data_IF_638959435457
#
_entry.id   IF_638959435457
#
_cell.length_a   1.000
_cell.length_b   1.000
_cell.length_c   1.000
_cell.angle_alpha   90.00
_cell.angle_beta   90.00
_cell.angle_gamma   90.00
#
_symmetry.space_group_name_H-M   'P 1'
#
loop_
_entity.id
_entity.type
_entity.pdbx_description
1 polymer ?
#
# COMPACT_ATOMS: atom_id res chain seq x y z
N UNK A 1 8.75 26.18 -7.58
CA UNK A 1 8.38 24.82 -6.64
C UNK A 1 8.57 23.83 -7.49
N UNK A 2 9.28 22.79 -7.37
CA UNK A 2 10.14 21.26 -8.16
C UNK A 2 8.56 20.96 -7.64
N UNK A 3 7.77 20.50 -8.27
CA UNK A 3 6.50 19.39 -7.96
C UNK A 3 7.34 17.87 -7.53
N UNK A 4 7.07 17.23 -5.98
CA UNK A 4 7.73 16.49 -5.81
C UNK A 4 6.63 15.19 -6.40
N UNK A 5 7.08 14.16 -7.11
CA UNK A 5 6.34 13.39 -7.28
C UNK A 5 6.34 12.23 -6.87
N UNK A 6 5.33 11.08 -6.84
CA UNK A 6 5.30 9.80 -6.65
C UNK A 6 4.75 9.11 -7.37
N UNK A 7 5.40 7.87 -7.47
CA UNK A 7 5.29 6.55 -8.12
C UNK A 7 4.68 5.74 -7.39
N UNK A 8 3.89 5.50 -8.07
CA UNK A 8 2.91 4.03 -7.48
C UNK A 8 2.55 3.13 -8.59
N UNK A 9 2.47 1.68 -8.19
CA UNK A 9 2.53 0.53 -8.78
C UNK A 9 1.10 -0.02 -7.79
N UNK A 10 0.12 0.00 -8.90
CA UNK A 10 -1.52 -0.31 -8.22
C UNK A 10 -1.93 -1.90 -9.37
N UNK A 11 -2.46 -2.85 -8.14
CA UNK A 11 -2.85 -4.25 -8.85
C UNK A 11 -4.12 -4.49 -8.35
N UNK A 12 -4.83 -4.48 -8.88
CA UNK A 12 -6.61 -4.41 -8.80
C UNK A 12 -6.79 -6.26 -8.99
N UNK A 13 -7.89 -6.45 -8.19
CA UNK A 13 -8.26 -8.13 -8.46
C UNK A 13 -9.15 -8.57 -6.84
N UNK A 14 -8.68 -9.99 -6.75
CA UNK A 14 -8.76 -10.32 -5.25
C UNK A 14 -8.14 -11.00 -4.24
N UNK A 15 -7.58 -9.99 -3.44
CA UNK A 15 -6.75 -10.44 -2.32
C UNK A 15 -7.78 -11.92 -2.25
N UNK A 16 -6.45 -13.18 -1.80
CA UNK A 16 -6.29 -13.85 -1.22
C UNK A 16 -5.63 -14.47 0.09
N UNK A 17 -5.10 -13.29 0.39
CA UNK A 17 -4.12 -13.60 1.43
C UNK A 17 -5.26 -13.37 2.81
N UNK A 18 -4.79 -14.56 3.60
CA UNK A 18 -5.17 -14.62 5.13
C UNK A 18 -4.24 -15.38 5.77
N UNK A 19 -4.92 -14.68 7.17
CA UNK A 19 -3.68 -15.70 8.09
C UNK A 19 -2.01 -15.76 8.19
N UNK A 20 -1.76 -16.55 7.50
CA UNK A 20 0.13 -16.66 7.35
C UNK A 20 0.54 -16.36 6.11
N UNK A 21 -0.94 -15.90 4.85
CA UNK A 21 -0.18 -15.24 3.41
C UNK A 21 -0.20 -13.93 3.85
N UNK A 22 -1.61 -13.50 4.83
CA UNK A 22 -1.12 -11.85 5.29
C UNK A 22 -0.23 -11.58 5.76
N UNK A 23 0.28 -12.50 7.13
CA UNK A 23 1.52 -12.63 7.51
C UNK A 23 2.48 -12.24 6.64
N UNK A 24 2.89 -13.22 5.61
CA UNK A 24 3.97 -13.20 4.96
C UNK A 24 4.34 -12.02 4.13
N UNK A 25 3.21 -11.24 3.21
CA UNK A 25 2.82 -9.98 3.02
C UNK A 25 3.62 -9.20 3.88
N UNK A 26 2.87 -8.85 5.01
CA UNK A 26 3.44 -7.73 5.93
C UNK A 26 5.06 -7.94 6.06
N UNK A 27 5.84 -9.32 6.26
CA UNK A 27 7.29 -9.59 6.42
C UNK A 27 7.71 -9.12 4.92
N UNK A 28 6.88 -9.35 3.81
CA UNK A 28 7.27 -9.28 2.42
C UNK A 28 7.32 -7.60 2.64
N UNK A 29 6.67 -6.87 2.42
CA UNK A 29 6.43 -5.25 2.59
C UNK A 29 7.87 -4.68 3.67
N UNK A 30 7.56 -5.27 4.59
CA UNK A 30 8.77 -4.44 5.50
C UNK A 30 10.30 -4.77 4.77
N UNK A 31 10.49 -5.78 4.13
CA UNK A 31 12.24 -6.10 3.47
C UNK A 31 12.03 -4.98 2.27
N UNK A 32 10.78 -5.28 1.68
CA UNK A 32 10.94 -4.12 0.57
C UNK A 32 11.22 -3.21 1.32
N UNK A 33 10.56 -2.50 2.01
CA UNK A 33 10.99 -1.08 2.12
C UNK A 33 12.11 -0.77 2.90
N UNK A 34 12.85 -1.73 3.35
CA UNK A 34 14.11 -1.52 3.87
C UNK A 34 15.34 -1.62 2.67
N UNK A 35 15.00 -2.45 1.38
CA UNK A 35 16.12 -2.71 0.12
C UNK A 35 16.05 -1.38 -0.46
N UNK A 36 14.50 -0.48 -0.47
CA UNK A 36 14.33 0.72 -0.69
C UNK A 36 15.43 1.56 -0.10
N UNK A 37 15.64 1.65 1.08
CA UNK A 37 16.10 2.85 2.24
C UNK A 37 15.13 3.85 2.67
N UNK A 38 13.73 3.48 2.84
CA UNK A 38 12.82 3.73 3.47
C UNK A 38 11.97 2.76 4.36
N UNK A 39 12.62 2.16 5.22
CA UNK A 39 12.05 1.21 6.27
C UNK A 39 10.89 2.02 6.56
N UNK A 40 9.82 1.38 6.86
CA UNK A 40 8.58 1.27 7.60
C UNK A 40 8.57 1.32 9.03
N UNK A 41 8.14 2.35 9.18
CA UNK A 41 8.34 3.04 11.00
C UNK A 41 6.42 3.14 11.40
N UNK A 42 5.43 3.11 10.59
CA UNK A 42 4.21 3.15 11.11
C UNK A 42 3.12 1.76 10.07
N UNK A 43 2.05 1.70 10.91
CA UNK A 43 1.03 0.67 10.73
C UNK A 43 -0.38 1.29 10.64
N UNK A 44 -1.02 1.25 9.68
CA UNK A 44 -2.61 1.16 10.17
C UNK A 44 -3.26 -0.18 9.69
N UNK A 45 -4.60 -0.07 10.81
CA UNK A 45 -5.10 -1.83 10.37
C UNK A 45 -6.59 -1.48 10.38
N UNK A 46 -7.42 -2.11 9.52
CA UNK A 46 -8.85 -2.15 9.60
C UNK A 46 -9.07 -4.02 9.68
N UNK A 47 -9.61 -4.44 10.75
CA UNK A 47 -10.52 -5.60 10.77
C UNK A 47 -10.99 -5.46 11.99
N UNK A 48 -11.65 -7.22 12.23
CA UNK A 48 -12.21 -7.10 13.21
C UNK A 48 -11.78 -7.00 15.02
N UNK A 49 -10.44 -6.90 15.45
CA UNK A 49 -10.47 -5.79 16.14
C UNK A 49 -9.56 -4.81 15.99
N UNK A 50 -9.59 -4.37 15.17
CA UNK A 50 -9.16 -2.72 14.44
C UNK A 50 -9.98 -2.22 13.54
N UNK A 51 -11.07 -1.51 14.60
CA UNK A 51 -11.79 -0.51 14.23
C UNK A 51 -11.37 1.06 13.76
N UNK A 52 -10.67 1.20 13.74
CA UNK A 52 -9.80 2.44 13.62
C UNK A 52 -9.49 2.98 12.23
N UNK A 53 -8.86 2.23 11.70
CA UNK A 53 -7.10 2.13 11.18
C UNK A 53 -6.64 2.87 11.06
N UNK A 54 -6.26 3.83 12.71
CA UNK A 54 -5.64 4.49 13.18
C UNK A 54 -4.28 4.09 13.23
N UNK A 55 -3.44 4.67 12.36
CA UNK A 55 -1.72 5.13 11.94
C UNK A 55 -1.04 4.91 13.63
N UNK A 56 -0.72 4.12 13.54
CA UNK A 56 0.34 3.63 15.02
C UNK A 56 1.92 3.61 14.34
N UNK A 57 2.94 3.40 15.30
CA UNK A 57 4.42 3.07 15.10
C UNK A 57 4.05 1.40 15.26
N UNK A 58 4.85 0.62 14.45
CA UNK A 58 4.91 -0.97 13.85
C UNK A 58 5.42 -1.33 15.38
N UNK A 59 6.09 -0.95 16.03
CA UNK A 59 6.46 -1.96 17.03
C UNK A 59 5.67 -2.48 18.69
N UNK A 60 4.73 -1.74 18.36
CA UNK A 60 3.35 -1.65 19.12
C UNK A 60 1.96 -2.41 18.70
N UNK A 61 2.26 -2.57 17.23
CA UNK A 61 0.78 -3.44 16.53
C UNK A 61 1.21 -4.61 16.06
N UNK A 62 2.27 -5.13 15.75
CA UNK A 62 2.52 -5.90 15.35
C UNK A 62 2.82 -7.46 15.94
N UNK A 63 2.58 -7.12 17.34
CA UNK A 63 2.38 -8.37 17.87
C UNK A 63 1.10 -8.47 18.28
N UNK A 64 -0.22 -7.66 17.68
CA UNK A 64 -1.60 -7.52 18.05
C UNK A 64 -1.94 -7.99 16.79
N UNK A 65 -1.49 -7.64 15.69
CA UNK A 65 -1.98 -8.09 14.19
C UNK A 65 -1.29 -9.63 14.23
N UNK A 66 0.04 -10.26 14.71
CA UNK A 66 0.22 -11.56 14.55
C UNK A 66 -1.07 -12.40 15.63
N UNK A 67 -1.27 -11.81 16.91
CA UNK A 67 -2.11 -12.23 17.36
C UNK A 67 -3.85 -12.63 16.53
N UNK A 68 -4.15 -11.21 15.93
CA UNK A 68 -5.38 -11.38 15.14
C UNK A 68 -5.62 -12.49 13.91
N UNK A 69 -3.98 -12.73 13.51
CA UNK A 69 -3.92 -13.55 12.43
C UNK A 69 -4.58 -14.71 12.73
N UNK A 70 -3.47 -15.11 14.25
CA UNK A 70 -3.41 -16.45 14.82
C UNK A 70 -5.17 -16.79 15.05
N UNK A 71 -5.79 -16.22 15.47
CA UNK A 71 -6.99 -16.10 16.31
C UNK A 71 -7.75 -16.30 14.96
N UNK A 72 -7.56 -16.11 13.76
CA UNK A 72 -8.26 -16.19 12.20
C UNK A 72 -9.13 -15.00 12.14
N UNK A 73 -8.87 -14.39 12.89
CA UNK A 73 -9.87 -12.79 12.61
C UNK A 73 -9.45 -12.12 11.35
N UNK A 74 -10.37 -11.53 10.73
CA UNK A 74 -10.55 -11.36 9.46
C UNK A 74 -10.19 -9.55 9.43
N UNK A 75 -9.29 -9.46 8.49
CA UNK A 75 -8.16 -8.44 8.44
C UNK A 75 -8.77 -7.98 7.03
N UNK A 76 -9.21 -6.51 6.98
CA UNK A 76 -9.78 -5.87 6.03
C UNK A 76 -8.58 -5.33 5.45
N UNK A 77 -8.14 -4.67 5.90
CA UNK A 77 -7.03 -3.73 5.46
C UNK A 77 -5.84 -3.82 6.42
N UNK A 78 -4.25 -3.79 5.53
CA UNK A 78 -3.07 -3.37 6.02
C UNK A 78 -2.57 -1.87 4.95
N UNK A 79 -1.82 -1.10 6.15
CA UNK A 79 -1.63 0.24 5.80
C UNK A 79 -0.30 0.30 6.22
N UNK A 80 0.71 0.76 5.32
CA UNK A 80 2.37 0.59 5.97
C UNK A 80 2.58 1.89 5.25
N UNK A 81 3.13 2.90 6.25
CA UNK A 81 3.79 4.00 6.08
C UNK A 81 5.83 4.13 6.74
N UNK A 82 6.54 4.60 5.38
CA UNK A 82 7.72 5.26 5.93
C UNK A 82 7.84 6.88 6.29
N UNK A 83 7.61 7.15 7.54
CA UNK A 83 7.29 9.21 7.88
C UNK A 83 8.16 9.33 8.28
N UNK A 84 9.03 10.48 8.15
CA UNK A 84 9.87 11.44 8.79
C UNK A 84 9.52 11.54 9.90
N UNK A 85 10.27 12.03 10.88
CA UNK A 85 10.42 12.26 12.40
C UNK A 85 9.03 13.27 12.45
N UNK A 86 9.05 14.48 11.94
CA UNK A 86 8.59 15.40 11.74
C UNK A 86 7.09 15.51 10.97
N UNK A 87 6.49 14.18 10.67
CA UNK A 87 5.07 14.27 10.14
C UNK A 87 3.66 15.26 10.13
N UNK A 88 2.72 15.45 9.88
CA UNK A 88 2.04 16.17 10.00
C UNK A 88 0.63 15.18 9.60
N UNK A 89 0.82 14.79 8.23
CA UNK A 89 -0.41 13.84 8.06
C UNK A 89 -0.01 12.88 7.02
N UNK A 90 0.19 11.58 7.75
CA UNK A 90 0.92 10.54 6.95
C UNK A 90 0.39 9.80 5.78
N UNK A 91 -0.77 10.37 5.26
CA UNK A 91 -1.14 10.37 3.91
C UNK A 91 -0.50 10.92 2.59
N UNK A 92 0.13 12.04 3.61
CA UNK A 92 0.30 13.05 2.48
C UNK A 92 2.33 12.84 2.70
N UNK A 93 2.44 12.50 3.94
CA UNK A 93 4.10 13.50 4.08
C UNK A 93 4.85 11.65 3.90
N UNK A 94 4.49 10.87 3.84
CA UNK A 94 4.77 9.71 3.24
C UNK A 94 6.18 9.98 2.84
N UNK A 95 7.77 9.09 2.64
CA UNK A 95 8.52 8.85 1.91
C UNK A 95 7.88 7.78 1.11
N UNK A 96 8.16 6.54 1.49
CA UNK A 96 7.26 5.57 0.69
C UNK A 96 5.97 5.09 1.70
N UNK A 97 5.14 4.28 1.00
CA UNK A 97 2.97 4.12 1.67
C UNK A 97 3.73 2.29 0.62
N UNK A 98 2.89 1.70 1.44
CA UNK A 98 2.60 0.23 1.17
C UNK A 98 1.02 -0.41 1.65
N UNK A 99 0.30 -0.63 0.61
CA UNK A 99 -1.25 -1.06 1.51
C UNK A 99 -1.72 -2.46 0.71
N UNK A 100 -2.48 -3.13 1.34
CA UNK A 100 -3.47 -4.23 1.03
C UNK A 100 -4.75 -4.28 1.60
N UNK A 101 -5.48 -3.73 0.63
CA UNK A 101 -6.79 -3.31 1.29
C UNK A 101 -8.21 -4.38 0.34
N UNK A 102 -8.91 -4.74 1.17
CA UNK A 102 -10.11 -5.61 0.68
C UNK A 102 -11.60 -4.85 0.01
N UNK A 103 -11.20 -3.37 1.13
CA UNK A 103 -12.06 -2.23 0.05
C UNK A 103 -13.45 -2.05 0.99
N UNK A 104 -13.65 -2.71 2.26
CA UNK A 104 -14.79 -2.94 3.10
C UNK A 104 -15.96 -3.30 3.03
N UNK A 105 -15.81 -4.34 2.39
CA UNK A 105 -16.97 -5.05 1.39
C UNK A 105 -17.57 -4.57 0.05
N UNK A 106 -16.66 -4.09 -0.71
CA UNK A 106 -16.26 -3.80 -2.16
C UNK A 106 -15.73 -4.78 -2.91
N UNK A 107 -15.59 -5.11 -3.72
CA UNK A 107 -15.17 -5.93 -4.77
C UNK A 107 -13.57 -4.81 -5.34
N UNK A 108 -13.55 -3.96 -5.02
CA UNK A 108 -12.37 -3.45 -5.70
C UNK A 108 -10.88 -3.48 -4.72
N UNK A 109 -10.66 -4.91 -4.29
CA UNK A 109 -9.61 -5.25 -4.53
C UNK A 109 -8.17 -4.75 -4.59
N UNK A 110 -7.32 -3.82 -3.65
CA UNK A 110 -6.02 -3.15 -4.18
C UNK A 110 -4.72 -3.53 -3.12
N UNK A 111 -3.40 -4.12 -4.16
CA UNK A 111 -2.47 -4.10 -3.68
C UNK A 111 -1.17 -2.75 -4.45
N UNK A 112 -1.04 -1.80 -3.33
CA UNK A 112 -0.18 -0.50 -4.18
C UNK A 112 1.01 -0.53 -2.96
N UNK A 113 1.80 0.12 -4.12
CA UNK A 113 3.10 0.48 -3.30
C UNK A 113 3.42 1.53 -4.27
N UNK A 114 3.95 2.50 -3.04
CA UNK A 114 4.27 3.83 -3.94
C UNK A 114 5.57 4.44 -3.49
N UNK A 115 6.21 5.12 -4.22
CA UNK A 115 8.19 5.36 -3.94
C UNK A 115 8.13 7.12 -4.05
N UNK A 116 9.07 7.61 -3.96
CA UNK A 116 9.33 8.92 -4.62
C UNK A 116 9.53 8.68 -6.42
N UNK A 117 9.56 9.28 -6.58
CA UNK A 117 9.60 8.45 -8.22
C UNK A 117 11.17 9.04 -8.96
N UNK A 118 11.99 9.48 -8.44
CA UNK A 118 13.53 9.33 -8.06
C UNK A 118 14.16 7.83 -7.53
N UNK A 119 13.09 7.03 -6.78
CA UNK A 119 13.67 6.08 -6.58
C UNK A 119 12.81 5.05 -6.89
N UNK A 120 11.86 5.50 -8.31
CA UNK A 120 11.54 4.04 -8.75
C UNK A 120 11.88 3.20 -9.62
N UNK A 121 12.86 3.91 -10.26
CA UNK A 121 13.84 2.97 -11.35
C UNK A 121 14.66 1.66 -10.37
N UNK A 122 14.82 1.92 -9.26
CA UNK A 122 15.32 1.04 -8.34
C UNK A 122 14.34 -0.34 -7.57
N UNK A 123 13.38 0.08 -8.27
CA UNK A 123 11.78 -0.91 -8.23
C UNK A 123 11.95 -2.01 -9.29
N UNK A 124 12.19 -3.08 -8.78
CA UNK A 124 11.74 -4.20 -9.96
C UNK A 124 10.60 -4.99 -9.89
N UNK A 125 9.95 -3.76 -11.10
CA UNK A 125 8.81 -3.49 -10.66
C UNK A 125 7.92 -5.29 -11.33
N UNK A 126 8.25 -6.39 -12.61
CA UNK A 126 8.22 -7.35 -12.68
C UNK A 126 7.85 -8.98 -11.41
N UNK A 127 9.41 -8.72 -10.69
CA UNK A 127 9.48 -9.61 -9.56
C UNK A 127 8.35 -9.13 -8.62
N UNK A 128 8.43 -7.74 -8.43
CA UNK A 128 7.25 -6.94 -7.64
C UNK A 128 5.81 -7.45 -7.87
N UNK A 129 5.45 -7.57 -9.22
CA UNK A 129 4.14 -8.19 -9.49
C UNK A 129 4.20 -9.48 -9.42
N UNK A 130 4.88 -10.26 -9.38
CA UNK A 130 5.09 -11.89 -9.47
C UNK A 130 4.59 -12.23 -8.30
N UNK A 131 5.69 -11.47 -7.16
CA UNK A 131 5.26 -11.61 -5.94
C UNK A 131 3.98 -11.31 -5.46
N UNK A 132 3.42 -10.37 -5.84
CA UNK A 132 2.23 -9.81 -5.39
C UNK A 132 1.06 -10.54 -5.65
N UNK A 133 1.48 -11.49 -6.83
CA UNK A 133 0.25 -12.69 -7.59
C UNK A 133 0.47 -14.12 -6.26
N UNK A 134 1.18 -14.25 -5.53
CA UNK A 134 1.25 -15.05 -4.30
C UNK A 134 0.05 -14.70 -3.47
N UNK A 135 -0.17 -13.20 -3.18
CA UNK A 135 -1.68 -12.45 -2.15
C UNK A 135 -2.52 -11.97 -3.03
N UNK A 136 -2.59 -12.06 -3.86
CA UNK A 136 -3.86 -11.64 -4.84
C UNK A 136 -4.14 -12.17 -6.19
N UNK A 137 -5.35 -12.62 -6.45
CA UNK A 137 -6.00 -13.05 -8.03
C UNK A 137 -5.56 -11.80 -8.36
N UNK A 138 -4.53 -11.37 -9.52
CA UNK A 138 -4.61 -10.55 -10.16
C UNK A 138 -5.51 -10.28 -11.16
N UNK A 139 -6.33 -9.14 -12.17
CA UNK A 139 -6.59 -9.45 -12.97
C UNK A 139 -6.36 -7.55 -13.73
N UNK A 140 -5.97 -6.55 -13.30
CA UNK A 140 -5.25 -5.54 -13.86
C UNK A 140 -4.56 -4.95 -13.01
N UNK A 141 -3.60 -4.00 -13.58
CA UNK A 141 -3.04 -2.77 -13.02
C UNK A 141 -2.87 -1.46 -13.41
N UNK A 142 -1.80 -0.99 -12.86
CA UNK A 142 -1.69 0.49 -13.10
C UNK A 142 0.05 0.62 -12.53
N UNK A 143 0.63 1.71 -13.75
CA UNK A 143 1.67 2.55 -13.11
C UNK A 143 1.80 3.76 -13.11
N UNK A 144 1.55 4.63 -12.21
CA UNK A 144 1.23 5.86 -12.55
C UNK A 144 1.75 6.76 -11.66
N UNK A 145 1.86 7.91 -11.85
CA UNK A 145 2.71 9.19 -10.88
C UNK A 145 1.67 10.03 -10.57
N UNK A 146 1.98 11.04 -9.06
CA UNK A 146 1.17 11.71 -8.93
C UNK A 146 1.80 12.82 -7.62
N UNK A 147 1.26 14.02 -7.96
CA UNK A 147 2.08 14.69 -6.87
C UNK A 147 1.73 14.34 -5.23
N UNK A 148 2.87 14.97 -4.84
CA UNK A 148 2.71 14.84 -2.66
C UNK A 148 1.64 15.38 -2.61
N UNK A 149 0.62 16.33 -2.95
CA UNK A 149 -0.70 16.99 -2.84
C UNK A 149 -1.63 15.81 -3.06
N UNK A 150 -1.61 14.94 -3.44
CA UNK A 150 -2.86 14.06 -3.85
C UNK A 150 -2.52 12.94 -3.56
N UNK A 151 -3.53 11.98 -3.23
CA UNK A 151 -3.36 10.53 -2.19
C UNK A 151 -3.33 9.63 -3.56
N UNK A 152 -2.73 8.73 -3.96
CA UNK A 152 -2.46 7.46 -4.42
C UNK A 152 -3.61 6.69 -4.32
N UNK A 153 -3.73 6.70 -3.10
CA UNK A 153 -4.49 5.24 -2.14
C UNK A 153 -6.01 6.03 -2.84
N UNK A 154 -6.23 7.08 -2.74
CA UNK A 154 -7.41 7.28 -2.94
C UNK A 154 -8.06 6.99 -4.64
N UNK A 155 -7.06 7.64 -5.23
CA UNK A 155 -7.29 7.03 -7.01
C UNK A 155 -7.28 5.82 -6.88
N UNK A 156 -6.41 4.78 -6.63
CA UNK A 156 -6.48 4.03 -6.46
C UNK A 156 -7.87 2.73 -5.73
N UNK A 157 -8.02 3.02 -4.69
CA UNK A 157 -9.46 2.68 -3.95
C UNK A 157 -10.51 3.67 -5.03
N UNK A 158 -10.43 4.44 -6.09
CA UNK A 158 -11.86 4.74 -6.64
C UNK A 158 -12.89 5.72 -6.23
N UNK A 159 -12.07 6.22 -5.02
CA UNK A 159 -13.16 7.11 -4.06
C UNK A 159 -13.23 8.23 -4.50
N UNK A 160 -12.49 8.80 -5.79
CA UNK A 160 -13.02 10.13 -6.66
C UNK A 160 -12.80 9.92 -8.11
N UNK A 161 -13.25 10.83 -9.10
CA UNK A 161 -12.71 10.99 -10.41
C UNK A 161 -11.45 11.04 -10.47
N UNK A 162 -11.11 10.23 -11.70
CA UNK A 162 -9.89 10.40 -12.40
C UNK A 162 -9.39 11.94 -12.72
N UNK A 163 -10.79 12.43 -13.19
CA UNK A 163 -10.34 13.76 -13.21
C UNK A 163 -10.21 14.83 -11.90
N UNK A 164 -10.42 14.35 -11.20
CA UNK A 164 -10.29 15.06 -9.93
C UNK A 164 -8.51 15.53 -9.48
N UNK A 165 -7.67 14.46 -10.06
CA UNK A 165 -6.38 14.41 -10.13
C UNK A 165 -5.83 15.22 -11.14
N UNK A 166 -5.43 16.35 -10.71
CA UNK A 166 -4.60 17.16 -11.52
C UNK A 166 -3.73 16.29 -12.05
N UNK A 167 -2.35 16.06 -11.54
CA UNK A 167 -1.36 15.84 -11.21
C UNK A 167 -1.04 14.31 -11.99
N UNK A 168 -2.24 13.70 -12.10
CA UNK A 168 -2.27 12.34 -12.37
C UNK A 168 -1.29 11.74 -13.98
N UNK A 169 -0.66 10.90 -13.89
CA UNK A 169 0.24 10.26 -15.32
C UNK A 169 0.21 9.23 -15.50
N UNK A 170 -0.96 8.16 -15.83
CA UNK A 170 -0.36 6.62 -16.63
C UNK A 170 0.67 6.85 -16.93
N UNK A 171 1.71 5.98 -16.52
CA UNK A 171 2.98 5.34 -17.52
C UNK A 171 2.89 4.28 -18.35
N UNK A 172 1.84 2.97 -17.31
CA UNK A 172 1.63 1.99 -17.73
C UNK A 172 0.39 1.02 -17.06
N UNK A 173 0.18 0.75 -17.95
CA UNK A 173 -1.81 -0.21 -17.79
C UNK A 173 -1.07 -1.92 -17.89
N UNK A 174 -1.45 -2.62 -16.92
CA UNK A 174 -1.11 -4.42 -16.78
C UNK A 174 -2.00 -4.71 -17.13
N UNK A 175 -2.04 -5.69 -17.71
CA UNK A 175 -3.17 -6.72 -18.03
C UNK A 175 -2.62 -8.44 -17.70
N UNK A 176 -2.92 -9.18 -17.17
CA UNK A 176 -2.92 -10.68 -17.04
C UNK A 176 -3.64 -11.88 -17.23
#
# INVERSE_FOLDING_TARGET
MNKKLKTSIVLYGTIKAQEQKCWEWYQYSLRLSEMMGYPFNHIGIIGDSFKSGKVTTISRTEKKLKQSLQNSEEIEGITLYSLPQEFSQAIFDFNTFMCMDKGLGSDNHIIIFTVPSESYERVKVDQYIQDMMNYMNCISGEIFEMSVLESPFFYASKLNNPSDYKSLRIIKKIEF
#
